data_IF_997143113402
#
_entry.id   IF_997143113402
#
_cell.length_a   1.000
_cell.length_b   1.000
_cell.length_c   1.000
_cell.angle_alpha   90.00
_cell.angle_beta   90.00
_cell.angle_gamma   90.00
#
_symmetry.space_group_name_H-M   'P 1'
#
loop_
_entity.id
_entity.type
_entity.pdbx_description
1 polymer ?
#
# COMPACT_ATOMS: atom_id res chain seq x y z
N UNK A 1 -22.31 -2.82 -4.44
CA UNK A 1 -22.04 -3.28 -3.53
C UNK A 1 -20.69 -2.70 -2.95
N UNK A 2 -20.28 -2.71 -1.50
CA UNK A 2 -19.30 -2.12 -0.82
C UNK A 2 -18.53 -3.23 -0.63
N UNK A 3 -17.24 -3.99 -1.50
CA UNK A 3 -16.78 -4.89 -1.64
C UNK A 3 -15.99 -5.08 -0.22
N UNK A 4 -15.86 -5.86 0.48
CA UNK A 4 -15.06 -5.57 1.98
C UNK A 4 -13.50 -5.48 1.49
N UNK A 5 -12.39 -4.87 2.37
CA UNK A 5 -10.90 -4.49 1.58
C UNK A 5 -10.21 -5.90 2.29
N UNK A 6 -9.59 -6.36 1.04
CA UNK A 6 -8.70 -7.13 0.89
C UNK A 6 -7.38 -6.91 1.50
N UNK A 7 -7.32 -7.28 2.46
CA UNK A 7 -5.90 -7.23 3.35
C UNK A 7 -4.90 -7.86 2.82
N UNK A 8 -3.34 -6.82 2.00
CA UNK A 8 -2.69 -7.48 1.98
C UNK A 8 -1.15 -6.61 2.46
N UNK A 9 -0.43 -8.36 2.67
CA UNK A 9 1.16 -7.70 3.75
C UNK A 9 2.08 -7.55 2.56
N UNK A 10 3.14 -6.81 2.77
CA UNK A 10 4.07 -6.08 1.51
C UNK A 10 4.99 -6.36 2.26
N UNK A 11 6.60 -7.56 2.58
CA UNK A 11 7.54 -7.26 2.92
C UNK A 11 8.60 -6.62 1.92
N UNK A 12 9.56 -6.00 2.79
CA UNK A 12 10.74 -5.47 1.69
C UNK A 12 9.91 -3.90 1.20
N UNK A 13 9.18 -3.77 2.33
CA UNK A 13 7.57 -2.65 1.58
C UNK A 13 8.82 -0.99 1.09
N UNK A 14 9.47 -0.99 1.69
CA UNK A 14 10.41 0.51 1.43
C UNK A 14 11.46 0.38 0.15
N UNK A 15 11.71 -1.54 -0.24
CA UNK A 15 12.83 -1.46 -1.64
C UNK A 15 12.25 -1.09 -2.65
N UNK A 16 13.44 -0.89 -3.80
CA UNK A 16 12.56 -0.85 -5.10
C UNK A 16 11.26 -1.25 -5.79
N UNK A 17 11.21 -2.81 -5.33
CA UNK A 17 9.63 -3.61 -5.82
C UNK A 17 8.90 -3.24 -5.09
N UNK A 18 9.07 -3.07 -3.92
CA UNK A 18 7.87 -2.35 -2.83
C UNK A 18 7.26 -1.30 -3.49
N UNK A 19 7.94 -0.58 -3.20
CA UNK A 19 7.71 0.95 -3.88
C UNK A 19 6.91 1.09 -5.18
N UNK A 20 7.44 0.07 -6.07
CA UNK A 20 6.51 0.51 -7.54
C UNK A 20 5.41 -0.44 -6.99
N UNK A 21 5.45 -1.52 -6.60
CA UNK A 21 3.88 -2.49 -6.57
C UNK A 21 2.98 -2.03 -5.66
N UNK A 22 3.30 -0.84 -4.57
CA UNK A 22 2.22 -0.71 -3.83
C UNK A 22 1.32 0.72 -4.55
N UNK A 23 2.16 1.12 -5.30
CA UNK A 23 1.19 2.65 -6.16
C UNK A 23 -0.16 1.22 -7.36
N UNK A 24 0.77 0.44 -7.51
CA UNK A 24 -0.38 -0.51 -8.45
C UNK A 24 -1.35 -1.10 -7.39
N UNK A 25 -1.21 -1.57 -6.62
CA UNK A 25 -2.14 -1.94 -5.26
C UNK A 25 -3.31 -1.02 -4.98
N UNK A 26 -2.77 -0.09 -4.39
CA UNK A 26 -3.36 1.16 -4.05
C UNK A 26 -4.12 1.50 -5.52
N UNK A 27 -3.93 1.98 -6.40
CA UNK A 27 -4.68 2.26 -7.78
C UNK A 27 -5.88 1.27 -8.15
N UNK A 28 -5.86 0.34 -7.56
CA UNK A 28 -6.60 -0.90 -8.36
C UNK A 28 -5.93 -2.16 -9.47
N UNK A 29 -5.04 -1.43 -9.95
CA UNK A 29 -4.86 -2.44 -11.11
C UNK A 29 -4.05 -3.36 -10.67
N UNK A 30 -4.11 -4.24 -9.34
CA UNK A 30 -3.90 -5.38 -9.31
C UNK A 30 -5.28 -6.33 -8.91
N UNK A 31 -6.25 -6.13 -7.96
CA UNK A 31 -7.57 -6.60 -8.04
C UNK A 31 -8.83 -6.01 -8.60
N UNK A 32 -8.52 -4.64 -9.35
CA UNK A 32 -9.98 -4.46 -9.74
C UNK A 32 -10.19 -3.12 -9.75
N UNK A 33 -10.80 -2.20 -10.08
CA UNK A 33 -11.35 -0.70 -10.09
C UNK A 33 -12.18 -0.66 -8.97
N UNK A 34 -12.45 -1.00 -8.45
CA UNK A 34 -13.97 -1.32 -7.08
C UNK A 34 -13.87 -2.32 -5.99
N UNK A 35 -12.51 -2.86 -5.78
CA UNK A 35 -11.93 -3.28 -4.75
C UNK A 35 -11.14 -2.57 -3.89
N UNK A 36 -11.42 -2.31 -2.70
CA UNK A 36 -10.61 -1.44 -1.48
C UNK A 36 -9.72 -2.26 -1.44
N UNK A 37 -8.64 -1.99 -0.72
CA UNK A 37 -7.34 -2.71 0.15
C UNK A 37 -7.06 -2.08 1.04
N UNK A 38 -6.32 -2.76 1.92
CA UNK A 38 -5.80 -2.46 3.16
C UNK A 38 -4.12 -3.06 3.46
N UNK A 39 -3.04 -2.02 3.34
CA UNK A 39 -1.86 -2.33 3.33
C UNK A 39 -1.13 -2.58 4.38
N UNK A 40 -0.24 -3.51 4.98
CA UNK A 40 0.32 -4.12 5.97
C UNK A 40 1.44 -3.99 5.35
N UNK A 41 3.05 -2.96 6.11
CA UNK A 41 4.11 -2.51 5.08
C UNK A 41 4.84 -2.76 6.06
N UNK A 42 5.91 -3.91 6.03
CA UNK A 42 6.66 -4.57 6.68
C UNK A 42 8.40 -4.27 6.43
N UNK A 43 8.98 -4.19 7.20
CA UNK A 43 10.13 -3.71 6.78
C UNK A 43 11.50 -4.18 7.86
N UNK A 44 12.23 -4.10 7.90
CA UNK A 44 13.56 -4.30 9.14
C UNK A 44 13.60 -2.91 9.54
N UNK A 45 14.62 -2.55 11.15
CA UNK A 45 14.73 -1.57 11.51
C UNK A 45 15.32 -0.14 10.75
N UNK A 46 16.17 -0.93 10.37
CA UNK A 46 17.12 0.20 9.52
C UNK A 46 16.50 0.91 8.53
N UNK A 47 15.43 0.39 7.77
CA UNK A 47 14.63 1.02 6.61
C UNK A 47 12.72 1.82 7.31
N UNK A 48 12.77 1.12 8.53
CA UNK A 48 11.35 2.03 9.07
C UNK A 48 11.63 3.70 8.72
N UNK A 49 12.57 4.16 8.89
CA UNK A 49 12.33 6.34 7.89
C UNK A 49 12.09 5.81 6.34
N UNK A 50 12.53 5.20 6.01
CA UNK A 50 12.48 4.83 4.68
C UNK A 50 10.50 4.61 4.48
N UNK A 51 10.50 3.53 4.90
CA UNK A 51 9.37 3.09 4.99
C UNK A 51 8.25 4.10 5.45
N UNK A 52 8.33 4.86 6.47
CA UNK A 52 7.40 6.60 6.87
C UNK A 52 7.59 7.16 5.21
N UNK A 53 8.25 7.60 4.75
CA UNK A 53 8.60 8.10 3.50
C UNK A 53 7.14 7.42 2.47
N UNK A 54 7.63 6.23 2.59
CA UNK A 54 6.54 5.81 1.06
C UNK A 54 5.14 5.72 2.00
N UNK A 55 4.59 5.59 3.15
CA UNK A 55 3.62 5.95 3.63
C UNK A 55 2.99 6.97 3.62
N UNK A 56 3.81 8.12 3.82
CA UNK A 56 3.41 9.60 3.32
C UNK A 56 2.91 9.53 1.95
N UNK A 57 3.84 9.41 0.90
CA UNK A 57 3.45 9.31 -0.31
C UNK A 57 2.21 8.57 -0.81
N UNK A 58 1.90 7.53 -0.51
CA UNK A 58 0.72 6.64 -0.36
C UNK A 58 -0.53 7.59 0.03
N UNK A 59 -0.39 8.03 0.96
CA UNK A 59 -1.39 9.26 1.79
C UNK A 59 -1.66 10.08 0.94
N UNK A 60 -0.45 10.83 0.19
CA UNK A 60 -0.49 12.26 -1.15
C UNK A 60 -0.82 11.57 -2.16
N UNK A 61 -1.35 10.21 -2.42
CA UNK A 61 -1.86 9.80 -3.60
C UNK A 61 -3.23 10.24 -3.44
N UNK A 62 -4.60 10.12 -2.53
CA UNK A 62 -5.14 10.40 -1.92
C UNK A 62 -6.07 9.06 -2.86
N UNK A 63 -5.56 7.74 -2.75
CA UNK A 63 -6.29 6.58 -3.65
C UNK A 63 -7.61 6.26 -2.82
N UNK A 64 -8.60 6.46 -3.41
CA UNK A 64 -10.38 6.08 -3.33
C UNK A 64 -10.28 4.96 -2.98
N UNK A 65 -9.48 4.01 -3.27
CA UNK A 65 -9.87 2.11 -2.90
C UNK A 65 -8.41 1.67 -1.99
N UNK A 66 -7.72 2.50 -1.39
CA UNK A 66 -6.76 2.55 -0.08
C UNK A 66 -7.53 2.75 1.28
N UNK A 67 -8.02 1.95 2.18
CA UNK A 67 -9.24 2.23 2.96
C UNK A 67 -7.70 2.58 4.77
N UNK A 68 -7.02 1.53 4.55
CA UNK A 68 -6.05 1.65 5.68
C UNK A 68 -4.47 1.40 5.28
N UNK A 69 -3.64 1.97 6.14
CA UNK A 69 -1.73 1.38 5.82
C UNK A 69 -1.61 1.37 7.75
N UNK A 70 -0.86 0.14 7.57
CA UNK A 70 -0.55 -0.59 8.40
C UNK A 70 1.12 -1.21 9.02
#
# INVERSE_FOLDING_TARGET
>A
MIKQPIRVAVTGAAGNIGYALLFRIASGAMFGPDQPVALNLIEIPPALDALKGVVMELDDCAFPLLENIV
#
